data_IF_682332132988
#
_entry.id   IF_682332132988
#
_cell.length_a   1.000
_cell.length_b   1.000
_cell.length_c   1.000
_cell.angle_alpha   90.00
_cell.angle_beta   90.00
_cell.angle_gamma   90.00
#
_symmetry.space_group_name_H-M   'P 1'
#
loop_
_entity.id
_entity.type
_entity.pdbx_description
1 polymer ?
#
# COMPACT_ATOMS: atom_id res chain seq x y z
N UNK A 1 33.81 -13.42 -32.58
CA UNK A 1 32.35 -13.84 -32.54
C UNK A 1 32.30 -14.32 -31.92
N UNK A 2 30.87 -14.19 -31.11
CA UNK A 2 29.96 -14.76 -30.15
C UNK A 2 30.86 -14.73 -28.47
N UNK A 3 29.88 -14.65 -27.38
CA UNK A 3 28.74 -14.73 -26.75
C UNK A 3 28.57 -13.61 -26.11
N UNK A 4 27.96 -12.62 -25.79
CA UNK A 4 27.73 -11.84 -24.83
C UNK A 4 26.46 -12.39 -23.80
N UNK A 5 26.65 -13.16 -22.78
CA UNK A 5 25.83 -13.30 -21.59
C UNK A 5 24.98 -12.58 -21.19
N UNK A 6 24.26 -11.75 -21.69
CA UNK A 6 22.93 -11.13 -21.06
C UNK A 6 22.51 -11.57 -20.13
N UNK A 7 22.55 -11.74 -19.24
CA UNK A 7 21.72 -12.44 -17.88
C UNK A 7 20.77 -11.53 -17.63
N UNK A 8 19.46 -12.24 -18.42
CA UNK A 8 17.70 -11.64 -18.24
C UNK A 8 17.46 -11.75 -16.34
N UNK A 9 17.75 -10.33 -16.02
CA UNK A 9 17.05 -10.15 -14.74
C UNK A 9 15.78 -10.98 -15.05
N UNK A 10 15.20 -12.05 -15.30
CA UNK A 10 13.68 -12.46 -14.97
C UNK A 10 13.75 -12.43 -13.03
N UNK A 11 13.12 -11.21 -13.22
CA UNK A 11 12.73 -10.83 -11.21
C UNK A 11 11.60 -12.05 -10.59
N UNK A 12 12.34 -13.33 -9.96
CA UNK A 12 12.06 -14.05 -9.36
C UNK A 12 10.26 -14.14 -9.00
N UNK A 13 9.71 -14.49 -9.13
CA UNK A 13 8.17 -14.36 -8.45
C UNK A 13 8.04 -15.00 -7.02
N UNK A 14 8.25 -14.79 -6.21
CA UNK A 14 7.96 -15.41 -4.32
C UNK A 14 6.65 -15.94 -4.36
N UNK A 15 6.54 -16.95 -4.37
CA UNK A 15 5.46 -17.71 -3.75
C UNK A 15 5.23 -17.86 -2.18
N UNK A 16 4.18 -18.04 -1.59
CA UNK A 16 4.18 -17.67 0.03
C UNK A 16 2.93 -18.76 0.46
N UNK A 17 3.10 -19.35 1.34
CA UNK A 17 2.02 -20.59 2.13
C UNK A 17 1.10 -19.39 2.75
N UNK A 18 -0.55 -19.23 2.68
CA UNK A 18 -1.47 -19.19 2.97
C UNK A 18 -0.95 -18.20 4.67
N UNK A 19 -0.78 -19.43 5.40
CA UNK A 19 -0.59 -19.30 6.92
C UNK A 19 0.41 -17.98 7.05
N UNK A 20 1.71 -17.85 6.79
CA UNK A 20 2.65 -17.02 6.26
C UNK A 20 2.71 -15.76 5.51
N UNK A 21 2.02 -15.64 4.55
CA UNK A 21 1.56 -14.51 3.57
C UNK A 21 1.15 -12.97 3.61
N UNK A 22 0.47 -13.08 4.69
CA UNK A 22 -0.10 -11.91 5.25
C UNK A 22 0.88 -11.08 6.12
N UNK A 23 1.75 -11.86 6.87
CA UNK A 23 3.27 -11.46 7.79
C UNK A 23 4.07 -11.07 6.88
N UNK A 24 4.65 -12.06 5.85
CA UNK A 24 5.27 -11.52 5.34
C UNK A 24 5.30 -10.19 3.87
N UNK A 25 3.95 -10.15 3.53
CA UNK A 25 3.62 -9.46 2.47
C UNK A 25 3.78 -7.75 3.66
N UNK A 26 3.81 -7.86 4.79
CA UNK A 26 3.23 -6.72 5.52
C UNK A 26 4.71 -6.25 5.89
N UNK A 27 5.28 -7.26 6.05
CA UNK A 27 6.97 -6.84 6.29
C UNK A 27 7.48 -5.97 4.81
N UNK A 28 7.22 -7.02 4.13
CA UNK A 28 7.61 -6.29 2.62
C UNK A 28 7.32 -5.31 1.78
N UNK A 29 6.23 -5.18 1.67
CA UNK A 29 5.38 -4.27 1.42
C UNK A 29 4.84 -2.62 1.96
N UNK A 30 5.43 -3.05 3.54
CA UNK A 30 4.71 -1.69 3.93
C UNK A 30 6.07 -0.59 3.99
N UNK A 31 5.65 0.59 3.63
CA UNK A 31 6.40 2.07 3.56
C UNK A 31 5.86 3.11 4.55
N UNK A 32 7.06 2.94 5.55
CA UNK A 32 6.81 3.87 6.83
C UNK A 32 7.85 5.45 6.17
N UNK A 33 7.43 6.06 7.45
CA UNK A 33 8.12 7.32 7.17
C UNK A 33 7.51 8.27 8.70
N UNK A 34 8.14 9.52 8.86
CA UNK A 34 7.70 10.37 10.11
C UNK A 34 7.76 11.90 9.28
N UNK A 35 6.76 12.65 10.20
CA UNK A 35 6.17 13.49 9.27
C UNK A 35 6.05 14.73 11.04
N UNK A 36 6.10 15.43 11.20
CA UNK A 36 5.58 16.43 12.25
C UNK A 36 5.06 15.54 13.37
N UNK A 37 6.40 14.58 13.84
CA UNK A 37 5.84 13.74 15.17
C UNK A 37 4.96 12.56 15.10
N UNK A 38 4.19 12.55 13.54
CA UNK A 38 3.42 11.04 13.45
C UNK A 38 4.34 10.48 12.72
N UNK A 39 4.12 9.29 13.08
CA UNK A 39 4.76 7.92 12.14
C UNK A 39 3.30 7.34 11.55
N UNK A 40 3.88 7.42 9.96
CA UNK A 40 3.09 7.06 9.19
C UNK A 40 3.29 5.53 8.43
N UNK A 41 2.28 4.86 8.50
CA UNK A 41 2.96 3.84 6.81
C UNK A 41 1.90 3.58 6.12
N UNK A 42 2.37 3.07 4.94
CA UNK A 42 1.23 2.89 4.15
C UNK A 42 1.76 1.16 3.17
N UNK A 43 0.82 1.05 3.00
CA UNK A 43 0.84 -0.71 2.18
C UNK A 43 0.00 -1.13 1.15
N UNK A 44 0.19 -0.84 -0.01
CA UNK A 44 -0.05 -1.17 -1.48
C UNK A 44 -1.04 -2.67 -1.59
N UNK A 45 -2.05 -2.83 -1.09
CA UNK A 45 -3.23 -4.28 -1.36
C UNK A 45 -3.00 -4.95 -3.07
N UNK A 46 -2.70 -5.87 -2.76
CA UNK A 46 -2.23 -7.04 -4.44
C UNK A 46 -3.79 -8.04 -4.00
N UNK A 47 -4.76 -8.67 -4.93
CA UNK A 47 -5.42 -9.41 -5.19
C UNK A 47 -5.25 -10.64 -4.27
N UNK A 48 -3.90 -11.19 -3.92
CA UNK A 48 -3.33 -12.37 -3.22
C UNK A 48 -3.53 -12.22 -2.21
N UNK A 49 -3.16 -10.60 -1.48
CA UNK A 49 -3.10 -9.89 -0.12
C UNK A 49 -4.51 -10.02 0.41
N UNK A 50 -5.53 -8.95 -0.65
CA UNK A 50 -7.19 -9.21 0.15
C UNK A 50 -8.01 -10.75 -0.22
N UNK A 51 -7.39 -11.61 -0.59
CA UNK A 51 -7.94 -13.03 -0.47
C UNK A 51 -7.26 -13.79 0.77
N UNK A 52 -5.93 -13.44 1.02
CA UNK A 52 -5.16 -14.60 2.51
C UNK A 52 -5.42 -13.35 3.12
N UNK A 53 -6.07 -11.85 3.66
CA UNK A 53 -6.57 -11.11 4.63
C UNK A 53 -7.80 -11.89 4.97
N UNK A 54 -8.71 -11.60 3.90
CA UNK A 54 -10.31 -11.28 3.55
C UNK A 54 -11.24 -12.33 3.37
N UNK A 55 -10.34 -13.41 2.15
CA UNK A 55 -10.80 -14.64 1.48
C UNK A 55 -11.70 -14.37 0.10
N UNK A 56 -11.79 -12.93 -0.51
CA UNK A 56 -12.24 -12.27 -1.31
C UNK A 56 -11.30 -11.28 -1.76
N UNK A 57 -10.81 -11.39 -3.10
CA UNK A 57 -11.00 -9.62 -3.37
C UNK A 57 -12.06 -8.95 -3.53
N UNK A 58 -11.45 -7.23 -2.87
CA UNK A 58 -13.06 -6.25 -3.02
C UNK A 58 -13.17 -5.44 -3.79
N UNK A 59 -12.32 -5.54 -5.25
CA UNK A 59 -12.14 -4.90 -6.31
C UNK A 59 -11.74 -4.90 -7.01
N UNK A 60 -11.53 -4.59 -8.63
CA UNK A 60 -11.17 -4.65 -9.79
C UNK A 60 -9.65 -3.02 -9.57
N UNK A 61 -9.59 -2.39 -8.59
CA UNK A 61 -8.86 -1.46 -8.50
C UNK A 61 -7.92 -1.58 -7.57
N UNK A 62 -6.97 -0.72 -7.25
CA UNK A 62 -6.14 -0.54 -6.34
C UNK A 62 -6.44 0.27 -4.76
N UNK A 63 -5.98 -0.59 -3.81
CA UNK A 63 -5.87 -0.01 -2.85
C UNK A 63 -4.92 0.26 -1.68
N UNK A 64 -4.26 1.30 -0.83
CA UNK A 64 -3.71 1.52 0.19
C UNK A 64 -3.76 1.18 1.23
N UNK A 65 -3.82 0.31 2.95
CA UNK A 65 -3.87 1.15 3.47
C UNK A 65 -3.17 1.94 4.18
N UNK A 66 -3.41 2.87 4.98
CA UNK A 66 -2.46 3.85 5.64
C UNK A 66 -2.85 4.09 6.83
N UNK A 67 -1.74 3.58 7.51
CA UNK A 67 -1.75 4.45 9.07
C UNK A 67 -1.00 5.37 9.68
N UNK A 68 -1.37 6.29 10.75
CA UNK A 68 -0.75 7.42 11.15
C UNK A 68 -0.82 6.90 13.19
N UNK A 69 0.39 6.90 13.54
CA UNK A 69 0.12 6.76 15.02
C UNK A 69 1.69 8.19 15.33
N UNK A 70 1.04 8.52 16.85
CA UNK A 70 -0.01 7.95 18.03
C UNK A 70 -1.65 8.89 16.97
N UNK A 71 -2.78 8.03 17.44
CA UNK A 71 -3.90 8.63 17.27
C UNK A 71 -4.38 9.69 17.68
N UNK A 72 -4.49 10.48 16.22
CA UNK A 72 -4.72 11.82 16.80
C UNK A 72 -6.20 12.51 16.10
N UNK A 73 -6.93 11.54 15.95
CA UNK A 73 -8.16 12.11 14.90
C UNK A 73 -7.96 12.16 13.41
N UNK A 74 -6.67 12.26 13.26
CA UNK A 74 -6.15 12.61 11.56
C UNK A 74 -7.70 12.22 10.27
N UNK A 75 -7.46 13.29 9.33
CA UNK A 75 -8.67 13.19 8.51
C UNK A 75 -7.51 13.25 7.06
N UNK A 76 -7.68 13.17 5.90
CA UNK A 76 -6.89 13.46 4.63
C UNK A 76 -7.60 14.07 3.55
N UNK A 77 -7.28 15.74 3.05
CA UNK A 77 -8.32 16.32 2.49
C UNK A 77 -8.02 15.59 1.09
N UNK A 78 -7.03 15.12 0.67
CA UNK A 78 -6.94 14.68 -0.63
C UNK A 78 -5.71 13.48 -0.99
N UNK A 79 -5.94 12.89 -1.71
CA UNK A 79 -5.28 11.52 -2.12
C UNK A 79 -4.42 11.20 -3.49
N UNK A 80 -3.38 10.95 -3.99
CA UNK A 80 -3.57 10.77 -5.17
C UNK A 80 -2.15 9.47 -5.44
N UNK A 81 -2.08 9.08 -6.50
CA UNK A 81 -1.22 7.88 -6.85
C UNK A 81 -0.75 8.90 -8.03
N UNK A 82 0.99 8.83 -8.01
CA UNK A 82 1.80 9.69 -8.89
C UNK A 82 3.23 8.85 -9.51
N UNK A 83 3.03 8.85 -10.81
CA UNK A 83 3.80 7.98 -11.59
C UNK A 83 4.44 8.10 -12.79
N UNK A 84 5.32 8.96 -12.62
CA UNK A 84 6.08 9.93 -14.02
C UNK A 84 4.82 11.24 -14.33
N UNK A 85 4.49 11.47 -15.66
CA UNK A 85 2.83 12.30 -15.74
C UNK A 85 1.79 12.02 -15.12
N UNK A 86 1.24 10.57 -14.97
CA UNK A 86 -0.01 10.13 -14.50
C UNK A 86 -0.24 10.33 -13.34
N UNK A 87 -1.34 10.86 -12.62
CA UNK A 87 -1.77 11.20 -11.74
C UNK A 87 -3.21 10.82 -11.42
N UNK A 88 -3.48 10.05 -10.53
CA UNK A 88 -5.01 9.28 -10.02
C UNK A 88 -5.28 9.39 -8.62
N UNK A 89 -6.44 10.51 -8.63
CA UNK A 89 -7.15 10.73 -7.29
C UNK A 89 -7.63 9.69 -6.91
N UNK A 90 -7.90 9.49 -5.66
CA UNK A 90 -8.53 8.37 -5.07
C UNK A 90 -10.01 8.69 -4.66
N UNK A 91 -10.64 7.75 -5.72
CA UNK A 91 -12.39 7.62 -5.62
C UNK A 91 -12.52 7.45 -4.41
N UNK A 92 -11.95 6.97 -3.62
CA UNK A 92 -12.65 6.97 -2.07
C UNK A 92 -11.54 6.69 -0.78
N UNK A 93 -11.62 7.84 0.21
CA UNK A 93 -10.51 8.21 1.18
C UNK A 93 -11.70 7.73 2.70
N UNK A 94 -11.26 6.08 2.80
CA UNK A 94 -11.94 6.19 4.16
C UNK A 94 -11.05 6.02 5.35
N UNK A 95 -11.83 6.52 6.34
CA UNK A 95 -11.32 6.79 7.91
C UNK A 95 -11.75 5.03 8.32
N UNK A 96 -11.05 4.07 8.68
CA UNK A 96 -11.62 2.44 9.67
C UNK A 96 -11.72 3.10 11.04
N UNK A 97 -13.17 2.50 11.52
CA UNK A 97 -13.70 2.57 12.61
C UNK A 97 -12.64 1.69 13.47
N UNK A 98 -11.24 2.13 13.73
CA UNK A 98 -10.54 0.97 14.84
C UNK A 98 -11.41 0.86 16.40
N UNK A 99 -11.92 -0.11 17.05
CA UNK A 99 -12.03 -0.38 18.16
C UNK A 99 -11.10 0.50 19.24
N UNK A 100 -12.02 1.32 20.04
CA UNK A 100 -11.60 2.43 21.30
C UNK A 100 -10.19 2.18 21.52
N UNK A 101 -9.52 0.79 21.34
CA UNK A 101 -8.32 0.83 21.96
C UNK A 101 -7.37 0.95 20.73
N UNK A 102 -7.40 1.03 19.90
CA UNK A 102 -6.54 1.44 18.74
C UNK A 102 -5.54 2.42 18.68
N UNK A 103 -4.48 2.50 18.72
CA UNK A 103 -3.67 3.59 19.07
C UNK A 103 -2.84 4.21 17.46
N UNK A 104 -3.85 3.57 16.54
CA UNK A 104 -3.62 4.59 15.17
C UNK A 104 -4.66 4.98 14.44
N UNK A 105 -4.89 6.06 13.88
CA UNK A 105 -5.50 6.42 13.01
C UNK A 105 -5.56 5.58 11.52
N UNK A 106 -6.58 4.62 11.26
CA UNK A 106 -6.24 3.62 9.91
C UNK A 106 -7.06 4.07 8.93
N UNK A 107 -7.04 4.31 7.17
CA UNK A 107 -7.61 4.78 6.24
C UNK A 107 -7.12 3.87 5.39
N UNK A 108 -7.95 3.60 4.27
CA UNK A 108 -7.96 2.82 3.32
C UNK A 108 -8.27 3.64 2.22
N UNK A 109 -7.86 4.02 1.23
CA UNK A 109 -7.54 4.59 -0.52
C UNK A 109 -7.96 3.98 -1.69
N UNK A 110 -8.98 3.97 -2.04
CA UNK A 110 -9.42 2.90 -3.13
C UNK A 110 -8.92 4.03 -4.57
N UNK A 111 -8.50 3.66 -5.10
CA UNK A 111 -7.84 4.12 -6.85
C UNK A 111 -8.28 3.22 -7.86
N UNK A 112 -8.93 3.68 -9.05
CA UNK A 112 -9.73 2.90 -9.89
C UNK A 112 -8.67 2.32 -10.81
N UNK A 113 -7.51 2.77 -10.95
CA UNK A 113 -6.74 2.63 -11.80
C UNK A 113 -5.15 1.68 -10.94
N UNK A 114 -4.75 0.02 -11.54
CA UNK A 114 -3.56 -0.08 -10.85
C UNK A 114 -2.08 0.24 -11.09
N UNK A 115 -1.37 1.13 -10.14
CA UNK A 115 -0.08 1.90 -10.49
C UNK A 115 0.79 1.22 -9.96
N UNK A 116 1.01 0.25 -9.95
CA UNK A 116 1.79 -0.44 -8.96
C UNK A 116 3.57 -0.09 -8.97
N UNK A 117 3.80 0.66 -8.26
CA UNK A 117 4.90 1.55 -7.57
C UNK A 117 5.05 2.70 -7.70
N UNK A 118 3.61 3.19 -8.03
CA UNK A 118 3.31 4.53 -7.73
C UNK A 118 4.07 5.42 -6.35
N UNK A 119 4.06 6.43 -6.08
CA UNK A 119 4.22 7.48 -5.22
C UNK A 119 2.40 7.75 -5.03
N UNK A 120 2.38 7.81 -3.44
CA UNK A 120 1.32 8.34 -2.73
C UNK A 120 1.13 9.49 -2.66
N UNK A 121 0.74 10.41 -2.12
CA UNK A 121 0.49 11.73 -1.63
C UNK A 121 -0.50 11.91 -1.09
N UNK A 122 -0.39 12.25 -0.12
CA UNK A 122 -1.95 12.49 0.90
C UNK A 122 -1.85 14.32 1.30
N UNK A 123 -2.98 14.81 1.32
CA UNK A 123 -2.54 16.19 1.57
C UNK A 123 -3.51 15.89 3.11
N UNK A 124 -2.83 16.72 4.14
CA UNK A 124 -3.58 17.28 5.33
C UNK A 124 -2.94 18.68 6.00
N UNK A 125 -3.09 19.73 5.38
CA UNK A 125 -3.17 20.70 5.36
C UNK A 125 -4.00 21.60 6.36
N UNK A 126 -5.17 20.88 6.90
CA UNK A 126 -6.47 21.81 7.76
C UNK A 126 -5.60 21.56 9.29
N UNK A 127 -5.14 20.39 9.55
CA UNK A 127 -4.45 19.63 10.81
C UNK A 127 -3.06 20.06 10.77
N UNK A 128 -2.09 20.86 9.90
CA UNK A 128 -0.91 21.26 9.97
C UNK A 128 0.48 20.34 9.46
N UNK A 129 0.14 19.14 9.04
CA UNK A 129 1.07 18.21 8.58
C UNK A 129 1.40 18.42 7.29
N UNK A 130 0.22 19.18 6.43
CA UNK A 130 0.79 19.46 5.05
C UNK A 130 0.46 18.20 4.30
N UNK A 131 2.10 17.90 2.89
CA UNK A 131 1.89 17.18 2.31
C UNK A 131 2.67 15.44 3.08
N UNK A 132 2.05 14.65 2.51
CA UNK A 132 3.19 13.14 3.12
C UNK A 132 3.28 12.36 1.96
N UNK A 133 4.39 11.84 1.62
CA UNK A 133 4.33 11.41 0.65
C UNK A 133 5.18 10.12 0.63
N UNK A 134 4.60 8.85 0.16
CA UNK A 134 5.07 7.37 -0.01
C UNK A 134 5.58 7.26 -1.31
N UNK A 135 6.79 6.16 -1.47
CA UNK A 135 7.41 5.61 -2.60
C UNK A 135 6.64 4.07 -2.33
N UNK A 136 5.75 3.85 -2.52
CA UNK A 136 5.02 2.66 -2.79
C UNK A 136 5.44 1.04 -3.18
N UNK A 137 5.95 0.38 -2.43
CA UNK A 137 6.29 -1.21 -3.00
C UNK A 137 5.77 -1.74 -3.63
N UNK A 138 6.38 -2.42 -4.52
CA UNK A 138 5.55 -3.13 -6.28
C UNK A 138 5.89 -4.61 -5.29
N UNK A 139 4.75 -4.49 -5.22
CA UNK A 139 4.53 -6.15 -4.23
C UNK A 139 3.80 -6.93 -5.69
N UNK A 140 3.70 -7.07 -6.68
CA UNK A 140 2.72 -7.86 -7.76
C UNK A 140 3.51 -9.21 -8.10
N UNK A 141 4.53 -9.41 -7.21
CA UNK A 141 5.42 -10.76 -7.64
C UNK A 141 5.37 -11.13 -6.34
N UNK A 142 4.93 -10.82 -5.39
CA UNK A 142 4.33 -12.22 -3.93
C UNK A 142 3.21 -12.45 -4.39
N UNK A 143 3.04 -13.81 -3.96
CA UNK A 143 2.11 -14.78 -4.95
C UNK A 143 1.54 -15.45 -3.61
N UNK A 144 0.26 -15.64 -3.74
CA UNK A 144 -0.41 -16.65 -2.67
C UNK A 144 -0.46 -17.62 -2.95
N UNK A 145 0.37 -19.07 -2.29
CA UNK A 145 0.37 -20.27 -2.99
C UNK A 145 -1.07 -20.81 -3.06
N UNK A 146 -1.45 -21.25 -4.24
CA UNK A 146 -3.19 -21.75 -4.34
C UNK A 146 -2.73 -23.28 -3.40
N UNK A 147 -3.92 -23.69 -2.65
CA UNK A 147 -4.09 -24.58 -1.82
C UNK A 147 -4.60 -25.82 -2.46
N UNK A 148 -3.55 -26.86 -3.00
CA UNK A 148 -4.12 -27.74 -3.98
C UNK A 148 -5.66 -28.94 -3.68
#
# INVERSE_FOLDING_TARGET
MALGATVLLMGCETRIPKEDYVAYYDEKCKTELERSGVRFFAIPLTYDYEIAKWGTPLDSGMRVVVGATPRSDLSFEDAFLIRGKDTTGAVLTRKMQTFELGTADMFVLSFADRIPGAKLRLKNVSQGIGGVEFELKNCQKIRLEESK
#
